data_IF_265371666707
#
_entry.id   IF_265371666707
#
_cell.length_a   1.000
_cell.length_b   1.000
_cell.length_c   1.000
_cell.angle_alpha   90.00
_cell.angle_beta   90.00
_cell.angle_gamma   90.00
#
_symmetry.space_group_name_H-M   'P 1'
#
loop_
_entity.id
_entity.type
_entity.pdbx_description
1 polymer ?
#
# COMPACT_ATOMS: atom_id res chain seq x y z
N UNK A 1 -82.03 -9.62 34.43
CA UNK A 1 -80.17 -10.37 34.43
C UNK A 1 -80.13 -10.50 32.89
N UNK A 2 -80.82 -11.04 31.83
CA UNK A 2 -80.42 -11.10 30.96
C UNK A 2 -79.47 -9.87 29.94
N UNK A 3 -80.19 -8.66 30.04
CA UNK A 3 -79.62 -7.56 29.41
C UNK A 3 -78.66 -6.61 30.21
N UNK A 4 -78.24 -7.82 31.63
CA UNK A 4 -77.23 -6.97 31.80
C UNK A 4 -75.85 -7.91 31.78
N UNK A 5 -76.31 -9.27 31.51
CA UNK A 5 -75.04 -10.27 30.84
C UNK A 5 -74.86 -10.00 29.32
N UNK A 6 -75.45 -9.35 28.50
CA UNK A 6 -75.16 -8.67 26.88
C UNK A 6 -74.08 -7.28 27.31
N UNK A 7 -74.62 -6.63 28.14
CA UNK A 7 -73.96 -5.37 28.26
C UNK A 7 -72.34 -5.72 29.56
N UNK A 8 -72.53 -6.41 29.88
CA UNK A 8 -70.78 -7.11 30.62
C UNK A 8 -70.07 -7.52 29.37
N UNK A 9 -70.82 -8.32 28.68
CA UNK A 9 -69.98 -9.49 27.54
C UNK A 9 -69.69 -7.73 26.60
N UNK A 10 -70.76 -7.03 25.98
CA UNK A 10 -70.02 -6.02 24.70
C UNK A 10 -68.86 -5.25 25.53
N UNK A 11 -68.85 -4.63 27.36
CA UNK A 11 -68.15 -4.03 27.67
C UNK A 11 -66.15 -5.33 27.44
N UNK A 12 -67.01 -6.24 27.69
CA UNK A 12 -65.62 -7.70 27.69
C UNK A 12 -64.98 -7.57 26.10
N UNK A 13 -65.91 -7.48 25.39
CA UNK A 13 -65.73 -7.42 23.89
C UNK A 13 -64.88 -6.12 23.35
N UNK A 14 -65.21 -4.92 23.80
CA UNK A 14 -64.54 -3.95 23.41
C UNK A 14 -63.36 -3.82 23.94
N UNK A 15 -62.84 -3.80 25.48
CA UNK A 15 -61.60 -4.02 26.35
C UNK A 15 -61.04 -4.83 25.17
N UNK A 16 -61.53 -6.33 24.99
CA UNK A 16 -60.22 -7.12 23.91
C UNK A 16 -59.84 -6.34 22.83
N UNK A 17 -61.23 -5.75 22.08
CA UNK A 17 -61.00 -5.00 20.73
C UNK A 17 -59.52 -3.85 21.00
N UNK A 18 -60.09 -2.85 21.76
CA UNK A 18 -59.23 -2.06 22.75
C UNK A 18 -57.20 -2.88 22.73
N UNK A 19 -57.16 -3.43 23.22
CA UNK A 19 -56.17 -4.42 23.98
C UNK A 19 -55.44 -4.87 22.87
N UNK A 20 -55.98 -5.53 21.48
CA UNK A 20 -55.96 -5.81 20.07
C UNK A 20 -55.32 -5.19 19.68
N UNK A 21 -56.05 -3.91 19.47
CA UNK A 21 -55.52 -2.47 18.62
C UNK A 21 -54.14 -2.35 18.77
N UNK A 22 -53.92 -1.68 20.80
CA UNK A 22 -52.81 -1.40 21.12
C UNK A 22 -51.43 -2.61 20.49
N UNK A 23 -51.72 -3.55 20.56
CA UNK A 23 -50.74 -4.46 20.60
C UNK A 23 -50.58 -4.70 18.91
N UNK A 24 -51.37 -4.79 18.35
CA UNK A 24 -51.12 -4.29 16.77
C UNK A 24 -50.68 -3.07 16.69
N UNK A 25 -50.65 -1.84 17.22
CA UNK A 25 -49.93 -0.72 16.88
C UNK A 25 -48.63 -0.94 17.90
N UNK A 26 -48.47 -1.76 18.17
CA UNK A 26 -47.07 -2.12 19.40
C UNK A 26 -46.60 -2.90 18.41
N UNK A 27 -46.52 -3.70 18.15
CA UNK A 27 -46.12 -4.78 16.82
C UNK A 27 -45.69 -3.29 15.80
N UNK A 28 -46.56 -2.73 14.92
CA UNK A 28 -45.88 -2.06 13.57
C UNK A 28 -44.64 -0.89 14.61
N UNK A 29 -44.77 -0.55 15.81
CA UNK A 29 -43.68 0.17 16.12
C UNK A 29 -42.46 -0.09 15.93
N UNK A 30 -42.66 -1.70 16.67
CA UNK A 30 -41.43 -2.26 16.87
C UNK A 30 -40.64 -3.00 15.22
N UNK A 31 -41.61 -2.72 14.29
CA UNK A 31 -41.07 -3.35 12.92
C UNK A 31 -40.70 -1.97 11.85
N UNK A 32 -40.84 -0.64 12.60
CA UNK A 32 -40.57 0.83 11.93
C UNK A 32 -39.05 0.94 12.41
N UNK A 33 -39.10 0.45 13.85
CA UNK A 33 -37.71 0.69 14.71
C UNK A 33 -36.79 -0.40 13.79
N UNK A 34 -36.84 -1.58 13.71
CA UNK A 34 -36.20 -2.15 13.28
C UNK A 34 -36.03 -1.84 11.89
N UNK A 35 -36.76 -1.55 10.81
CA UNK A 35 -36.41 -0.94 9.35
C UNK A 35 -35.44 0.45 9.97
N UNK A 36 -35.46 1.32 10.79
CA UNK A 36 -35.09 2.35 11.03
C UNK A 36 -33.51 1.66 11.37
N UNK A 37 -33.29 0.59 11.89
CA UNK A 37 -32.02 0.15 12.61
C UNK A 37 -30.98 -0.22 11.51
N UNK A 38 -31.81 -1.06 10.74
CA UNK A 38 -31.23 -1.90 9.52
C UNK A 38 -30.85 -0.71 8.13
N UNK A 39 -31.75 0.17 7.97
CA UNK A 39 -31.71 1.72 7.59
C UNK A 39 -30.54 2.19 7.52
N UNK A 40 -30.30 2.49 8.55
CA UNK A 40 -28.75 3.09 9.47
C UNK A 40 -27.48 2.26 9.10
N UNK A 41 -28.08 1.50 9.85
CA UNK A 41 -26.49 0.46 9.05
C UNK A 41 -26.14 0.54 7.72
N UNK A 42 -27.09 0.13 6.94
CA UNK A 42 -26.72 -0.16 5.08
C UNK A 42 -26.28 1.30 5.02
N UNK A 43 -26.82 3.02 5.89
CA UNK A 43 -26.25 4.00 5.45
C UNK A 43 -24.80 4.12 6.08
N UNK A 44 -24.23 3.67 6.97
CA UNK A 44 -23.52 3.49 7.30
C UNK A 44 -21.71 2.92 7.10
N UNK A 45 -22.60 1.63 6.73
CA UNK A 45 -21.88 0.63 5.80
C UNK A 45 -21.29 1.73 4.40
N UNK A 46 -22.05 1.92 3.54
CA UNK A 46 -22.22 2.74 2.72
C UNK A 46 -21.06 3.55 2.99
N UNK A 47 -21.21 4.50 3.58
CA UNK A 47 -20.50 5.59 4.13
C UNK A 47 -18.75 5.14 4.45
N UNK A 48 -18.72 4.32 5.56
CA UNK A 48 -17.99 3.79 5.58
C UNK A 48 -16.53 3.46 4.18
N UNK A 49 -17.45 2.75 3.28
CA UNK A 49 -16.90 2.36 1.94
C UNK A 49 -16.37 3.68 0.76
N UNK A 50 -17.49 4.42 0.87
CA UNK A 50 -17.17 5.84 0.22
C UNK A 50 -16.15 6.29 0.74
N UNK A 51 -15.74 6.67 2.46
CA UNK A 51 -14.74 6.91 3.09
C UNK A 51 -13.34 6.18 2.75
N UNK A 52 -13.69 5.12 2.57
CA UNK A 52 -12.39 4.10 2.07
C UNK A 52 -11.98 4.60 0.95
N UNK A 53 -12.70 4.62 -0.16
CA UNK A 53 -12.14 4.61 -1.59
C UNK A 53 -11.85 6.64 -1.47
N UNK A 54 -12.34 7.25 -0.82
CA UNK A 54 -11.47 8.78 -1.06
C UNK A 54 -10.61 8.90 -0.01
N UNK A 55 -10.16 8.36 0.98
CA UNK A 55 -9.22 8.26 1.69
C UNK A 55 -7.84 7.19 0.93
N UNK A 56 -8.47 6.72 -0.34
CA UNK A 56 -7.85 5.81 -1.09
C UNK A 56 -7.11 6.88 -2.20
N UNK A 57 -8.15 7.67 -2.86
CA UNK A 57 -7.69 8.48 -3.64
C UNK A 57 -6.81 9.66 -3.13
N UNK A 58 -7.21 10.40 -2.08
CA UNK A 58 -6.26 11.28 -1.69
C UNK A 58 -5.02 11.20 -0.95
N UNK A 59 -4.61 9.02 -0.85
CA UNK A 59 -3.26 9.27 -0.80
C UNK A 59 -2.47 8.95 -1.65
N UNK A 60 -3.18 8.44 -2.80
CA UNK A 60 -2.72 8.32 -4.45
C UNK A 60 -2.16 9.96 -4.75
N UNK A 61 -3.30 10.49 -4.59
CA UNK A 61 -3.00 11.75 -5.45
C UNK A 61 -1.74 12.84 -4.45
N UNK A 62 -2.08 12.32 -2.83
CA UNK A 62 -0.05 12.80 -2.33
C UNK A 62 0.78 12.14 -2.45
N UNK A 63 0.74 10.91 -3.11
CA UNK A 63 1.82 10.18 -4.05
C UNK A 63 2.78 10.76 -4.86
N UNK A 64 1.10 10.72 -5.67
CA UNK A 64 1.90 11.52 -6.99
C UNK A 64 2.75 12.91 -6.93
N UNK A 65 2.05 14.12 -6.23
CA UNK A 65 2.66 14.99 -5.76
C UNK A 65 4.19 14.89 -5.16
N UNK A 66 4.51 13.99 -4.21
CA UNK A 66 5.45 13.72 -3.52
C UNK A 66 6.86 13.14 -4.64
N UNK A 67 6.22 12.51 -5.10
CA UNK A 67 6.76 11.45 -6.23
C UNK A 67 7.63 12.66 -7.63
N UNK A 68 6.42 13.24 -7.73
CA UNK A 68 6.76 14.12 -8.38
C UNK A 68 8.22 15.30 -8.03
N UNK A 69 7.90 15.42 -7.16
CA UNK A 69 8.36 16.79 -6.46
C UNK A 69 9.85 15.95 -5.99
N UNK A 70 10.44 14.81 -5.56
CA UNK A 70 11.05 14.44 -5.04
C UNK A 70 12.05 13.69 -6.59
N UNK A 71 11.10 13.75 -7.83
CA UNK A 71 11.56 13.55 -9.00
C UNK A 71 12.76 14.48 -9.52
N UNK A 72 12.10 16.14 -9.54
CA UNK A 72 12.26 17.06 -9.65
C UNK A 72 13.95 17.38 -9.03
N UNK A 73 13.76 17.15 -7.82
CA UNK A 73 15.25 17.14 -6.96
C UNK A 73 16.03 16.48 -7.31
N UNK A 74 15.49 15.04 -7.56
CA UNK A 74 16.96 13.88 -7.95
C UNK A 74 17.72 14.62 -9.37
N UNK A 75 16.55 14.85 -10.23
CA UNK A 75 17.07 15.23 -11.82
C UNK A 75 18.21 16.45 -11.27
N UNK A 76 17.97 17.76 -10.80
CA UNK A 76 18.65 18.29 -9.96
C UNK A 76 20.23 17.78 -9.53
N UNK A 77 19.86 16.92 -8.73
CA UNK A 77 21.28 16.04 -8.87
C UNK A 77 21.85 15.69 -9.63
N UNK A 78 22.23 15.20 -10.81
CA UNK A 78 22.41 15.21 -12.23
C UNK A 78 21.83 14.06 -12.94
N UNK A 79 20.81 13.04 -12.57
CA UNK A 79 20.25 12.33 -13.42
C UNK A 79 19.02 12.66 -14.31
N UNK A 80 18.93 13.07 -15.13
CA UNK A 80 18.39 14.06 -16.05
C UNK A 80 16.95 13.29 -16.47
N UNK A 81 17.18 12.24 -16.49
CA UNK A 81 16.08 11.58 -17.04
C UNK A 81 15.34 10.37 -15.64
N UNK A 82 15.67 10.39 -14.45
CA UNK A 82 15.40 9.86 -13.51
C UNK A 82 13.96 10.30 -13.34
N UNK A 83 13.36 8.51 -12.94
CA UNK A 83 12.02 8.72 -12.82
C UNK A 83 11.60 8.10 -11.76
N UNK A 84 11.12 8.80 -10.40
CA UNK A 84 10.39 8.33 -9.23
C UNK A 84 9.04 7.78 -9.52
N UNK A 85 9.06 6.25 -8.98
CA UNK A 85 7.44 5.93 -9.04
C UNK A 85 7.77 5.01 -7.33
N UNK A 86 6.42 4.49 -7.11
CA UNK A 86 5.91 3.89 -6.29
C UNK A 86 5.18 2.40 -6.58
N UNK A 87 4.61 1.85 -5.61
CA UNK A 87 4.15 0.97 -5.57
C UNK A 87 3.28 0.62 -4.08
N UNK A 88 2.16 0.44 -4.14
CA UNK A 88 1.42 -0.14 -2.61
C UNK A 88 1.66 -1.18 -2.19
N UNK A 89 1.70 -1.57 -0.55
CA UNK A 89 2.13 -2.75 -0.64
C UNK A 89 1.20 -2.78 0.29
N UNK A 90 1.38 -4.40 1.43
CA UNK A 90 0.77 -4.78 3.04
C UNK A 90 1.14 -3.64 4.23
N UNK A 91 0.48 -3.81 5.20
CA UNK A 91 1.33 -3.35 6.44
C UNK A 91 2.49 -4.26 6.98
N UNK A 92 1.83 -5.57 6.78
CA UNK A 92 3.00 -6.74 7.01
C UNK A 92 4.21 -6.65 6.01
N UNK A 93 3.97 -5.89 5.12
CA UNK A 93 5.01 -6.44 4.35
C UNK A 93 6.11 -4.96 5.09
N UNK A 94 5.36 -3.48 4.76
CA UNK A 94 5.75 -2.37 5.43
C UNK A 94 6.80 -2.40 7.10
N UNK A 95 6.11 -3.01 7.78
CA UNK A 95 6.13 -3.42 9.09
C UNK A 95 7.61 -4.45 9.22
N UNK A 96 7.57 -5.16 8.51
CA UNK A 96 8.94 -6.11 8.64
C UNK A 96 10.02 -5.09 8.22
N UNK A 97 10.32 -4.63 7.53
CA UNK A 97 11.15 -3.33 7.20
C UNK A 97 11.49 -2.09 7.84
N UNK A 98 10.59 -1.57 7.96
CA UNK A 98 10.38 0.16 8.31
C UNK A 98 9.70 0.27 9.48
N UNK A 99 9.19 -0.65 10.14
CA UNK A 99 8.14 -0.54 11.35
C UNK A 99 7.08 0.42 11.28
N UNK A 100 6.25 -0.24 11.66
CA UNK A 100 5.12 0.72 11.74
C UNK A 100 4.38 1.45 13.53
N UNK A 101 3.90 2.45 13.53
CA UNK A 101 3.59 2.96 14.99
C UNK A 101 2.06 2.17 15.31
N UNK A 102 1.92 1.37 16.15
CA UNK A 102 0.48 0.84 16.52
C UNK A 102 0.05 1.57 17.55
N UNK A 103 0.32 2.64 17.90
CA UNK A 103 -0.70 3.62 18.37
C UNK A 103 -0.63 5.03 17.82
N UNK A 104 -0.87 5.19 15.81
CA UNK A 104 -1.32 5.90 15.14
C UNK A 104 -3.03 6.11 15.21
N UNK A 105 -3.43 7.17 15.64
CA UNK A 105 -4.77 7.37 15.53
C UNK A 105 -5.92 7.75 14.98
N UNK A 106 -5.06 7.38 13.21
CA UNK A 106 -5.77 7.90 11.76
C UNK A 106 -6.40 7.30 11.78
N UNK A 107 -7.52 7.66 10.71
CA UNK A 107 -8.66 6.79 10.37
C UNK A 107 -8.10 5.31 9.32
N UNK A 108 -7.64 6.33 8.24
CA UNK A 108 -6.87 5.21 7.45
C UNK A 108 -5.67 5.21 7.33
N UNK A 109 -4.73 4.09 6.15
CA UNK A 109 -3.67 3.76 6.44
C UNK A 109 -3.26 3.61 5.38
N UNK A 110 -2.36 4.20 4.52
CA UNK A 110 -1.74 3.64 3.24
C UNK A 110 -0.16 3.50 3.24
N UNK A 111 0.15 2.42 2.42
CA UNK A 111 1.96 1.76 2.68
C UNK A 111 2.19 1.78 1.38
N UNK A 112 3.30 2.91 0.86
CA UNK A 112 3.78 2.49 -0.68
C UNK A 112 5.47 2.76 -0.50
N UNK A 113 6.31 1.97 -1.32
CA UNK A 113 7.36 1.51 -1.76
C UNK A 113 7.76 1.98 -2.89
N UNK A 114 9.00 2.92 -2.97
CA UNK A 114 9.40 3.91 -3.27
C UNK A 114 10.41 3.43 -4.50
N UNK A 115 10.55 3.68 -5.61
CA UNK A 115 11.34 2.49 -6.43
C UNK A 115 11.85 3.95 -7.90
N UNK A 116 12.86 3.37 -8.15
CA UNK A 116 13.87 4.56 -9.20
C UNK A 116 13.97 3.86 -10.40
N UNK A 117 14.12 4.69 -11.36
CA UNK A 117 14.40 4.42 -12.48
C UNK A 117 15.31 5.45 -13.64
N UNK A 118 15.93 5.04 -14.21
CA UNK A 118 16.26 5.67 -15.47
C UNK A 118 16.88 4.94 -16.86
N UNK A 119 16.47 5.64 -17.95
CA UNK A 119 16.95 5.07 -18.97
C UNK A 119 18.58 5.07 -19.92
N UNK A 120 18.83 6.00 -19.30
CA UNK A 120 20.35 6.58 -19.69
C UNK A 120 21.64 6.11 -18.30
N UNK A 121 20.54 5.17 -17.63
CA UNK A 121 21.44 4.54 -16.48
C UNK A 121 23.08 4.08 -16.77
N UNK A 122 23.15 2.88 -17.88
CA UNK A 122 23.72 2.01 -18.49
C UNK A 122 24.57 2.78 -19.34
N UNK A 123 24.41 4.25 -19.89
CA UNK A 123 25.48 5.07 -20.88
C UNK A 123 26.36 5.74 -19.91
N UNK A 124 25.37 6.35 -18.47
CA UNK A 124 26.36 6.58 -17.63
C UNK A 124 26.76 6.18 -16.49
N UNK A 125 26.47 4.34 -16.67
CA UNK A 125 27.62 3.68 -15.86
C UNK A 125 28.77 3.43 -16.56
N UNK A 126 28.49 3.37 -17.93
CA UNK A 126 29.71 2.66 -18.58
C UNK A 126 30.71 4.31 -19.20
N UNK A 127 30.24 5.05 -19.34
CA UNK A 127 31.05 6.45 -19.51
C UNK A 127 31.60 7.06 -18.14
N UNK A 128 31.01 6.90 -17.09
CA UNK A 128 31.57 7.27 -16.06
C UNK A 128 32.50 6.17 -15.07
N UNK A 129 32.87 4.64 -15.40
CA UNK A 129 33.31 3.80 -14.92
C UNK A 129 34.25 3.57 -16.28
N UNK A 130 34.92 3.60 -16.91
CA UNK A 130 35.62 4.22 -18.05
C UNK A 130 37.10 4.06 -17.40
N UNK A 131 38.05 3.03 -18.43
CA UNK A 131 39.05 2.58 -17.88
C UNK A 131 38.98 2.50 -15.83
N UNK A 132 37.83 1.53 -15.64
CA UNK A 132 38.14 0.93 -14.24
C UNK A 132 38.02 2.02 -13.16
N UNK A 133 37.77 3.51 -13.28
CA UNK A 133 37.64 4.38 -12.27
C UNK A 133 36.38 4.72 -12.08
N UNK A 134 35.73 3.98 -11.31
CA UNK A 134 34.40 4.15 -10.52
C UNK A 134 33.79 5.74 -9.70
N UNK A 135 34.95 6.23 -9.45
CA UNK A 135 34.79 7.08 -8.47
C UNK A 135 33.48 8.56 -9.49
N UNK A 136 33.73 9.10 -10.42
CA UNK A 136 32.71 9.75 -11.02
C UNK A 136 31.67 9.34 -10.80
N UNK A 137 31.07 7.84 -10.92
CA UNK A 137 29.80 6.79 -10.84
C UNK A 137 29.19 6.72 -9.26
N UNK A 138 30.32 6.96 -8.56
CA UNK A 138 29.58 6.82 -7.23
C UNK A 138 29.52 8.22 -6.31
N UNK A 139 30.21 9.33 -7.21
CA UNK A 139 30.09 10.67 -7.03
C UNK A 139 28.36 11.14 -6.80
N UNK A 140 27.84 10.71 -8.49
CA UNK A 140 26.73 11.01 -9.18
C UNK A 140 25.64 10.10 -8.20
N UNK A 141 25.43 8.88 -8.27
CA UNK A 141 25.07 8.34 -7.16
C UNK A 141 24.96 8.72 -6.16
N UNK A 142 25.90 8.90 -4.90
CA UNK A 142 25.68 9.59 -4.05
C UNK A 142 24.89 10.79 -3.94
N UNK A 143 25.05 11.13 -5.09
CA UNK A 143 24.57 13.17 -4.62
C UNK A 143 22.52 13.01 -5.16
N UNK A 144 22.53 11.89 -5.92
CA UNK A 144 21.32 11.29 -6.38
C UNK A 144 20.62 10.74 -4.70
N UNK A 145 21.62 9.77 -3.77
CA UNK A 145 20.66 9.36 -2.85
C UNK A 145 21.00 10.52 -1.70
N UNK A 146 21.29 11.55 -1.78
CA UNK A 146 21.54 12.64 -0.50
C UNK A 146 19.91 12.91 -0.55
N UNK A 147 19.43 13.52 -1.80
CA UNK A 147 18.21 13.34 -1.86
C UNK A 147 17.18 13.01 -1.48
N UNK A 148 17.34 11.53 -1.60
CA UNK A 148 16.71 10.37 -1.28
C UNK A 148 16.54 10.46 0.00
N UNK A 149 17.67 10.61 0.77
CA UNK A 149 17.99 10.32 2.68
C UNK A 149 17.18 11.99 2.65
N UNK A 150 17.47 12.66 2.46
CA UNK A 150 16.56 14.24 2.90
C UNK A 150 15.45 14.61 2.51
N UNK A 151 15.02 13.42 2.39
CA UNK A 151 13.05 13.84 1.90
C UNK A 151 12.46 14.22 2.83
N UNK A 152 11.93 15.53 2.28
CA UNK A 152 11.52 16.76 3.60
C UNK A 152 9.78 16.09 3.92
N UNK A 153 9.51 16.76 4.53
CA UNK A 153 8.01 16.24 5.07
C UNK A 153 7.77 14.83 6.19
N UNK A 154 8.99 13.68 5.94
CA UNK A 154 8.34 12.10 6.39
C UNK A 154 9.11 12.45 7.65
N UNK A 155 8.58 12.19 8.72
CA UNK A 155 8.62 11.51 10.09
C UNK A 155 8.65 10.70 10.19
N UNK A 156 9.68 9.83 10.89
CA UNK A 156 9.80 7.90 10.56
C UNK A 156 8.77 7.13 9.87
N UNK A 157 9.21 7.27 8.71
CA UNK A 157 8.33 6.78 7.35
C UNK A 157 6.69 7.31 7.39
N UNK A 158 6.23 8.09 7.57
CA UNK A 158 4.73 8.44 7.40
C UNK A 158 4.50 10.05 7.31
N UNK A 159 3.63 10.30 6.76
CA UNK A 159 2.69 11.72 6.42
C UNK A 159 1.60 11.88 6.87
N UNK A 160 1.04 12.42 7.56
CA UNK A 160 -0.46 12.30 7.74
C UNK A 160 -1.01 13.63 6.78
N UNK A 161 -2.21 13.32 5.98
CA UNK A 161 -2.85 14.39 4.89
C UNK A 161 -4.36 13.79 6.24
N UNK A 162 -4.88 15.06 5.30
CA UNK A 162 -6.62 15.61 6.19
C UNK A 162 -7.65 14.87 5.13
N UNK A 163 -9.03 14.04 5.37
CA UNK A 163 -9.59 13.98 4.75
C UNK A 163 -11.02 14.96 5.75
N UNK A 164 -11.20 16.07 4.94
CA UNK A 164 -12.55 16.40 6.34
C UNK A 164 -12.28 16.53 7.61
N UNK A 165 -13.16 15.90 8.37
CA UNK A 165 -12.44 15.29 9.61
C UNK A 165 -11.70 14.27 10.22
N UNK A 166 -11.54 13.53 9.57
CA UNK A 166 -10.40 12.29 9.20
C UNK A 166 -9.01 12.42 8.75
N UNK A 167 -8.31 11.08 9.36
CA UNK A 167 -6.78 11.35 9.37
C UNK A 167 -6.49 10.25 8.07
N UNK A 168 -5.15 10.17 7.53
CA UNK A 168 -4.89 9.51 6.63
C UNK A 168 -3.66 8.93 6.86
N UNK A 169 -2.89 8.63 7.30
CA UNK A 169 -1.48 8.48 7.29
C UNK A 169 -0.56 7.05 6.15
N UNK A 170 -0.06 7.90 5.70
CA UNK A 170 0.71 7.64 4.47
C UNK A 170 2.14 7.03 4.81
N UNK A 171 2.21 6.18 4.81
CA UNK A 171 3.64 5.61 5.21
C UNK A 171 4.47 5.27 3.57
N UNK A 172 5.47 5.58 3.66
CA UNK A 172 6.35 5.80 2.78
C UNK A 172 8.05 5.28 2.91
N UNK A 173 8.18 3.97 2.10
CA UNK A 173 9.02 3.71 2.71
C UNK A 173 9.78 3.10 1.19
N UNK A 174 11.60 2.38 0.96
CA UNK A 174 12.05 2.18 -0.04
C UNK A 174 13.21 0.83 0.34
N UNK A 175 13.10 0.25 -0.05
CA UNK A 175 13.68 -1.02 -0.67
C UNK A 175 15.46 -0.80 -0.10
N UNK A 176 15.78 0.37 -0.21
CA UNK A 176 17.25 0.14 0.11
C UNK A 176 17.79 1.22 1.27
N UNK A 177 18.23 0.44 2.32
CA UNK A 177 18.20 1.07 3.43
C UNK A 177 18.98 2.33 3.46
N UNK A 178 18.88 3.26 4.69
CA UNK A 178 19.44 4.63 4.66
C UNK A 178 21.46 4.43 4.40
N UNK A 179 21.77 4.96 3.32
CA UNK A 179 23.06 4.54 2.59
C UNK A 179 23.20 4.13 1.13
N UNK A 180 22.40 4.05 0.99
CA UNK A 180 22.00 2.64 -0.34
C UNK A 180 20.95 3.27 -1.01
N UNK A 181 21.02 3.62 -2.32
CA UNK A 181 20.57 3.37 -3.51
C UNK A 181 20.52 2.37 -4.80
N UNK A 182 19.43 1.99 -5.04
CA UNK A 182 19.39 1.94 -6.67
C UNK A 182 18.55 1.85 -7.89
N UNK A 183 19.30 2.06 -8.66
CA UNK A 183 18.46 2.70 -9.74
C UNK A 183 18.31 1.70 -10.87
N UNK A 184 17.24 1.56 -11.18
CA UNK A 184 16.52 0.52 -12.61
C UNK A 184 16.83 0.95 -13.45
N UNK A 185 16.88 0.22 -14.77
CA UNK A 185 16.80 0.39 -16.09
C UNK A 185 16.07 -0.98 -16.66
N UNK A 186 15.12 -0.35 -17.06
CA UNK A 186 13.85 -1.68 -17.90
C UNK A 186 14.64 -2.69 -19.05
N UNK A 187 14.38 -4.06 -19.16
CA UNK A 187 13.42 -4.17 -18.58
C UNK A 187 13.83 -5.06 -16.53
N UNK A 188 15.02 -5.55 -16.59
CA UNK A 188 15.98 -6.51 -15.43
C UNK A 188 17.54 -5.61 -15.20
N UNK A 189 17.64 -4.22 -15.73
CA UNK A 189 19.10 -3.87 -15.44
C UNK A 189 19.00 -3.18 -13.73
N UNK A 190 19.65 -3.74 -12.86
CA UNK A 190 19.77 -2.29 -11.80
C UNK A 190 21.38 -1.82 -11.69
N UNK A 191 21.57 -1.11 -11.19
CA UNK A 191 22.89 -0.38 -10.62
C UNK A 191 22.57 0.17 -8.99
N UNK A 192 23.06 -0.55 -8.03
CA UNK A 192 22.68 0.06 -6.55
C UNK A 192 24.89 0.26 -6.27
N UNK A 193 24.14 1.23 -5.40
CA UNK A 193 25.53 1.79 -4.86
C UNK A 193 25.03 1.60 -3.24
N UNK A 194 26.03 1.07 -2.55
CA UNK A 194 25.98 0.29 -0.87
C UNK A 194 26.84 1.02 -0.61
N UNK A 195 26.70 1.75 0.97
CA UNK A 195 27.50 2.79 1.58
C UNK A 195 27.75 3.20 2.96
N UNK A 196 28.70 2.31 4.13
CA UNK A 196 28.42 3.04 5.29
C UNK A 196 29.86 3.74 5.19
N UNK A 197 30.03 4.21 7.03
CA UNK A 197 31.16 4.69 6.81
C UNK A 197 32.61 4.42 6.60
N UNK A 198 32.80 3.27 6.50
CA UNK A 198 34.10 2.36 6.46
C UNK A 198 34.29 2.26 4.91
N UNK A 199 33.21 1.70 4.15
CA UNK A 199 33.28 1.05 2.55
C UNK A 199 32.25 1.63 1.87
N UNK A 200 32.41 1.38 0.49
CA UNK A 200 31.39 1.51 -0.49
C UNK A 200 31.54 0.44 -1.25
N UNK A 201 31.09 0.36 -1.84
CA UNK A 201 30.50 -0.92 -2.95
C UNK A 201 29.57 -0.38 -3.76
N UNK A 202 29.55 -1.15 -5.28
CA UNK A 202 29.13 -0.73 -6.36
C UNK A 202 28.41 -1.96 -7.07
N UNK A 203 27.30 -2.13 -6.92
CA UNK A 203 26.60 -3.74 -7.97
C UNK A 203 25.93 -3.68 -9.21
N UNK A 204 26.01 -4.18 -10.12
CA UNK A 204 25.55 -4.50 -11.24
C UNK A 204 24.40 -5.83 -11.40
N UNK A 205 23.47 -5.68 -11.59
CA UNK A 205 22.20 -6.73 -11.19
C UNK A 205 22.82 -7.62 -9.71
N UNK A 206 23.09 -7.08 -8.96
CA UNK A 206 23.13 -7.59 -7.50
C UNK A 206 24.56 -8.25 -7.54
N UNK A 207 25.72 -7.97 -8.77
CA UNK A 207 26.88 -8.53 -8.95
C UNK A 207 27.87 -7.57 -8.21
N UNK A 208 28.76 -7.84 -7.50
CA UNK A 208 29.47 -6.80 -6.66
C UNK A 208 30.97 -6.22 -8.18
N UNK A 209 31.01 -5.06 -8.66
CA UNK A 209 31.61 -4.73 -9.75
C UNK A 209 32.86 -4.02 -8.79
N UNK A 210 32.65 -3.42 -7.85
CA UNK A 210 33.65 -2.57 -7.39
C UNK A 210 33.27 -2.49 -5.64
N UNK A 211 35.00 -2.65 -5.01
CA UNK A 211 34.70 -2.41 -3.57
C UNK A 211 35.45 -1.68 -3.26
N UNK A 212 35.50 -0.47 -1.98
CA UNK A 212 36.60 0.07 -1.61
C UNK A 212 36.18 0.19 0.12
N UNK A 213 37.24 0.11 0.65
CA UNK A 213 36.85 0.00 2.01
C UNK A 213 38.20 0.87 2.68
N UNK A 214 38.00 2.00 3.73
CA UNK A 214 39.11 2.97 4.11
C UNK A 214 40.45 2.38 4.67
N UNK A 215 41.51 2.19 3.74
CA UNK A 215 42.56 1.90 4.38
C UNK A 215 42.65 2.35 5.71
N UNK A 216 42.32 1.51 7.07
CA UNK A 216 42.94 1.07 8.43
C UNK A 216 44.83 0.61 8.02
N UNK A 217 45.31 1.96 8.84
CA UNK A 217 46.84 1.67 8.58
C UNK A 217 46.91 0.43 9.73
N UNK A 218 46.68 -0.35 9.78
CA UNK A 218 46.72 -1.76 10.43
C UNK A 218 47.70 -2.62 10.21
N UNK A 219 48.97 -2.80 10.73
CA UNK A 219 50.17 -3.59 10.14
C UNK A 219 49.39 -5.36 9.99
N UNK A 220 49.70 -5.87 9.12
CA UNK A 220 49.16 -6.70 8.50
C UNK A 220 49.22 -8.23 9.08
N UNK A 221 47.53 -8.76 8.41
CA UNK A 221 47.65 -10.46 8.67
C UNK A 221 46.22 -10.04 7.84
N UNK A 222 46.67 -11.59 6.90
CA UNK A 222 45.89 -12.34 5.69
C UNK A 222 44.95 -12.63 5.42
N UNK A 223 44.63 -13.01 4.22
CA UNK A 223 43.40 -12.63 3.91
C UNK A 223 41.73 -13.14 4.28
N UNK A 224 41.15 -13.11 4.46
CA UNK A 224 39.50 -13.78 4.21
C UNK A 224 38.59 -13.32 2.97
N UNK A 225 38.92 -14.71 2.48
CA UNK A 225 37.53 -14.96 1.23
C UNK A 225 36.34 -15.36 1.61
N UNK A 226 35.71 -14.15 2.22
CA UNK A 226 34.14 -14.53 2.58
C UNK A 226 33.59 -14.82 1.37
N UNK A 227 33.09 -15.90 0.76
CA UNK A 227 32.19 -16.49 -0.01
C UNK A 227 30.80 -16.62 1.04
N UNK A 228 29.79 -15.87 0.54
CA UNK A 228 28.81 -15.59 1.25
C UNK A 228 27.34 -15.76 -0.13
N UNK A 229 27.58 -17.34 -0.94
CA UNK A 229 26.34 -17.33 -1.75
C UNK A 229 25.02 -17.60 -0.67
N UNK A 230 24.51 -16.55 -0.76
CA UNK A 230 23.32 -16.67 -0.72
C UNK A 230 22.39 -16.88 -1.84
N UNK A 231 22.20 -18.80 -1.75
CA UNK A 231 21.23 -19.58 -2.53
C UNK A 231 20.08 -19.40 -1.88
N UNK A 232 18.81 -18.45 -2.39
CA UNK A 232 17.27 -19.05 -2.21
C UNK A 232 16.75 -19.85 -3.69
N UNK A 233 16.76 -20.77 -3.81
CA UNK A 233 15.89 -21.35 -4.77
C UNK A 233 14.57 -21.13 -4.38
N UNK A 234 13.53 -20.43 -4.48
CA UNK A 234 12.34 -20.44 -4.97
C UNK A 234 11.23 -20.65 -6.24
N UNK A 235 11.11 -21.76 -6.91
CA UNK A 235 10.83 -21.96 -8.16
C UNK A 235 8.95 -21.04 -8.00
N UNK A 236 9.19 -20.79 -8.72
CA UNK A 236 7.29 -20.14 -8.91
C UNK A 236 7.45 -20.08 -9.88
N UNK A 237 6.47 -21.43 -11.01
CA UNK A 237 6.15 -21.25 -12.34
C UNK A 237 5.37 -19.86 -12.62
N UNK A 238 5.70 -19.01 -13.86
CA UNK A 238 5.07 -17.85 -14.01
C UNK A 238 3.22 -18.66 -14.98
N UNK A 239 2.47 -17.72 -13.91
CA UNK A 239 1.63 -18.11 -14.55
C UNK A 239 0.88 -16.50 -14.76
N UNK A 240 1.90 -15.78 -16.24
CA UNK A 240 1.11 -14.56 -16.34
C UNK A 240 -0.39 -14.39 -16.10
N UNK A 241 -1.04 -14.55 -15.21
CA UNK A 241 -2.20 -14.13 -15.31
C UNK A 241 -2.28 -12.85 -14.77
N UNK A 242 -3.25 -11.64 -15.30
CA UNK A 242 -3.01 -9.88 -14.57
C UNK A 242 -3.42 -9.96 -13.97
N UNK A 243 -4.47 -11.22 -13.35
CA UNK A 243 -5.40 -10.96 -12.08
C UNK A 243 -5.07 -11.80 -10.69
N UNK A 244 -3.74 -11.78 -10.62
CA UNK A 244 -3.30 -12.31 -9.21
C UNK A 244 -3.94 -12.65 -8.09
N UNK A 245 -5.13 -13.67 -7.74
CA UNK A 245 -5.59 -13.54 -6.92
C UNK A 245 -4.61 -14.23 -5.26
N UNK A 246 -3.81 -14.89 -5.59
CA UNK A 246 -2.59 -15.32 -4.69
C UNK A 246 -2.18 -14.34 -3.91
N UNK A 247 -2.26 -12.70 -4.01
CA UNK A 247 -2.15 -11.48 -3.83
C UNK A 247 -2.99 -10.69 -2.49
N UNK A 248 -4.32 -11.61 -2.52
CA UNK A 248 -5.53 -11.25 -1.98
C UNK A 248 -6.17 -12.39 -0.57
N UNK A 249 -6.17 -11.90 0.37
CA UNK A 249 -6.61 -13.08 1.89
C UNK A 249 -7.98 -13.23 1.80
N UNK A 250 -9.23 -12.65 0.78
CA UNK A 250 -10.50 -12.97 1.00
C UNK A 250 -10.90 -12.54 -0.46
N UNK A 251 -11.89 -13.18 -1.14
CA UNK A 251 -12.16 -12.79 -2.31
C UNK A 251 -13.28 -11.21 -2.62
N UNK A 252 -13.42 -10.69 -1.70
CA UNK A 252 -14.30 -9.30 -1.57
C UNK A 252 -12.93 -8.71 -1.83
N UNK A 253 -11.85 -8.71 -1.65
CA UNK A 253 -10.40 -7.84 -1.70
C UNK A 253 -10.05 -7.79 -2.78
N UNK A 254 -10.41 -9.13 -3.54
CA UNK A 254 -10.15 -8.64 -4.99
C UNK A 254 -11.23 -8.38 -5.90
N UNK A 255 -12.65 -8.76 -5.47
CA UNK A 255 -13.66 -8.08 -6.10
C UNK A 255 -13.77 -6.79 -5.79
N UNK A 256 -13.51 -5.98 -5.30
CA UNK A 256 -13.63 -4.77 -4.73
C UNK A 256 -12.34 -4.28 -5.92
N UNK A 257 -11.01 -4.69 -5.88
CA UNK A 257 -10.06 -4.23 -6.92
C UNK A 257 -10.62 -4.48 -8.23
N UNK A 258 -10.74 -5.60 -8.71
CA UNK A 258 -11.13 -5.96 -9.92
C UNK A 258 -12.52 -5.82 -10.85
N UNK A 259 -13.49 -5.37 -10.03
CA UNK A 259 -15.17 -5.43 -9.95
C UNK A 259 -15.18 -4.64 -11.41
N UNK A 260 -14.63 -3.30 -11.57
CA UNK A 260 -14.44 -2.31 -11.98
C UNK A 260 -14.33 -3.40 -13.64
N UNK A 261 -12.95 -3.59 -13.83
CA UNK A 261 -12.50 -4.40 -15.10
C UNK A 261 -13.46 -5.60 -15.40
N UNK A 262 -13.54 -6.12 -14.55
CA UNK A 262 -14.76 -7.36 -14.84
C UNK A 262 -16.19 -6.87 -15.12
N UNK A 263 -16.41 -5.57 -14.77
CA UNK A 263 -18.05 -5.21 -15.21
C UNK A 263 -17.88 -3.96 -16.51
N UNK A 264 -16.80 -4.31 -17.14
CA UNK A 264 -16.44 -3.54 -18.54
C UNK A 264 -17.06 -1.81 -18.29
N UNK A 265 -16.60 -1.58 -17.16
CA UNK A 265 -16.08 -0.15 -16.52
C UNK A 265 -17.47 0.01 -15.40
N UNK A 266 -18.36 -1.05 -15.15
CA UNK A 266 -19.52 -1.20 -14.11
C UNK A 266 -19.23 -1.99 -12.92
N UNK A 267 -19.29 -1.04 -11.83
CA UNK A 267 -18.55 -1.88 -10.73
C UNK A 267 -19.71 -3.00 -10.21
N UNK A 268 -20.96 -2.96 -10.51
CA UNK A 268 -22.09 -3.62 -9.70
C UNK A 268 -22.06 -4.90 -10.66
N UNK A 269 -21.62 -4.48 -11.99
CA UNK A 269 -21.54 -5.79 -12.60
C UNK A 269 -20.41 -6.39 -12.40
N UNK A 270 -19.56 -6.04 -12.24
CA UNK A 270 -18.48 -7.32 -12.49
C UNK A 270 -17.63 -7.46 -10.83
N UNK A 271 -18.54 -6.78 -9.71
CA UNK A 271 -17.98 -7.38 -8.61
C UNK A 271 -18.31 -8.95 -8.55
N UNK A 272 -19.55 -9.67 -9.00
CA UNK A 272 -19.78 -10.95 -9.22
C UNK A 272 -19.08 -11.82 -9.93
N UNK A 273 -18.26 -10.85 -10.78
CA UNK A 273 -17.85 -11.91 -12.02
C UNK A 273 -16.46 -11.85 -11.25
N UNK A 274 -15.87 -10.91 -10.81
CA UNK A 274 -14.44 -10.99 -10.42
C UNK A 274 -14.30 -11.89 -9.39
N UNK A 275 -15.65 -12.04 -8.38
CA UNK A 275 -15.80 -12.91 -7.03
C UNK A 275 -15.44 -14.11 -7.41
N UNK A 276 -16.81 -14.92 -8.16
CA UNK A 276 -16.45 -15.82 -9.45
C UNK A 276 -15.04 -16.22 -10.14
N UNK A 277 -14.34 -15.49 -10.37
CA UNK A 277 -13.14 -15.63 -10.45
C UNK A 277 -11.67 -16.01 -9.82
N UNK A 278 -12.04 -15.23 -8.83
CA UNK A 278 -11.24 -15.69 -7.95
C UNK A 278 -11.66 -17.41 -7.02
N UNK A 279 -12.58 -17.46 -6.97
CA UNK A 279 -13.35 -19.01 -6.65
C UNK A 279 -13.22 -19.49 -7.94
N UNK A 280 -12.22 -19.62 -8.49
CA UNK A 280 -12.19 -20.91 -9.66
C UNK A 280 -11.26 -21.01 -9.85
N UNK A 281 -10.22 -19.45 -9.65
CA UNK A 281 -8.64 -19.72 -9.38
C UNK A 281 -7.97 -20.98 -8.12
N UNK A 282 -8.90 -19.82 -7.14
CA UNK A 282 -8.13 -20.98 -5.95
C UNK A 282 -8.70 -22.54 -5.56
N UNK A 283 -9.91 -22.86 -6.37
CA UNK A 283 -9.67 -24.11 -6.23
C UNK A 283 -9.09 -25.00 -7.00
#
# INVERSE_FOLDING_TARGET
MEKDKKKKALQVACTVFVFLCVVFAMYKLIKLDEKNVIQRQKQEETQKKEDKINAKCEAIEYMDGYTENLQEQMRKAGIGDIRVTYKKCSRDYFDEYWGVDEYDPSDYFYYFILDYYSDSIDSIYAENTSNGDFEPFIKLMNEVRMVKDNREGVYEYSQDIRMGDKWIAVYIGDKNLSGDITIKKEPDQTYTLEQNQYARWVYVNGQEVYAKSRETKSTGSSGYSGNSSWGSSSGSSSRNDPYDVYDYDDPDEFADEWGEEFGDGSYEDGYDDAYDYWEEEMD
#
